data_IF_946715152939
#
_entry.id   IF_946715152939
#
_cell.length_a   1.000
_cell.length_b   1.000
_cell.length_c   1.000
_cell.angle_alpha   90.00
_cell.angle_beta   90.00
_cell.angle_gamma   90.00
#
_symmetry.space_group_name_H-M   'P 1'
#
loop_
_entity.id
_entity.type
_entity.pdbx_description
1 polymer ?
#
# COMPACT_ATOMS: atom_id res chain seq x y z
N UNK A 1 -17.57 -0.65 21.72
CA UNK A 1 -16.50 -0.19 21.72
C UNK A 1 -14.72 0.35 22.61
N UNK A 2 -14.20 -0.25 22.37
CA UNK A 2 -13.35 -0.18 23.65
C UNK A 2 -12.92 1.54 24.54
N UNK A 3 -13.21 1.73 25.55
CA UNK A 3 -13.14 3.00 26.05
C UNK A 3 -11.58 3.16 25.56
N UNK A 4 -11.47 5.03 25.16
CA UNK A 4 -10.40 5.16 24.26
C UNK A 4 -9.63 6.13 25.54
N UNK A 5 -9.02 5.36 26.09
CA UNK A 5 -7.83 6.18 27.51
C UNK A 5 -7.09 6.97 26.78
N UNK A 6 -6.74 8.38 26.62
CA UNK A 6 -6.05 9.29 26.11
C UNK A 6 -4.49 9.44 26.71
N UNK A 7 -4.72 8.65 27.82
CA UNK A 7 -3.11 8.85 28.25
C UNK A 7 -2.67 7.34 27.38
N UNK A 8 -3.26 6.23 27.62
CA UNK A 8 -2.91 5.37 26.67
C UNK A 8 -2.62 5.15 25.24
N UNK A 9 -3.09 5.85 24.50
CA UNK A 9 -3.32 6.40 23.38
C UNK A 9 -2.43 6.98 23.00
N UNK A 10 -1.57 8.16 23.49
CA UNK A 10 -0.51 8.73 23.81
C UNK A 10 0.70 7.96 23.79
N UNK A 11 0.34 7.20 24.67
CA UNK A 11 1.90 6.47 25.07
C UNK A 11 2.03 5.52 23.80
N UNK A 12 1.05 4.89 23.26
CA UNK A 12 1.19 4.40 22.00
C UNK A 12 1.92 4.99 20.68
N UNK A 13 1.20 6.46 20.50
CA UNK A 13 1.82 6.96 19.86
C UNK A 13 3.38 7.86 19.95
N UNK A 14 3.74 7.64 21.46
CA UNK A 14 5.11 7.74 21.26
C UNK A 14 6.07 7.05 21.22
N UNK A 15 5.28 5.62 21.21
CA UNK A 15 6.06 4.82 21.29
C UNK A 15 6.63 4.35 19.74
N UNK A 16 5.42 4.57 18.89
CA UNK A 16 5.65 4.45 17.48
C UNK A 16 6.76 5.94 16.56
N UNK A 17 6.34 7.08 17.55
CA UNK A 17 7.31 8.37 17.33
C UNK A 17 8.99 8.29 17.90
N UNK A 18 9.05 7.24 18.24
CA UNK A 18 10.39 7.04 18.97
C UNK A 18 11.30 5.37 18.02
N UNK A 19 10.23 4.73 16.84
CA UNK A 19 10.81 3.82 15.84
C UNK A 19 11.20 4.58 14.84
N UNK A 20 12.26 3.92 14.31
CA UNK A 20 11.98 4.19 12.55
C UNK A 20 11.36 3.61 11.93
N UNK A 21 11.10 4.47 10.63
CA UNK A 21 10.11 4.02 9.77
C UNK A 21 10.73 2.07 8.93
N UNK A 22 11.53 1.66 9.07
CA UNK A 22 11.95 0.46 8.66
C UNK A 22 11.48 -0.44 9.40
N UNK A 23 11.61 -0.16 11.11
CA UNK A 23 11.09 -1.22 12.50
C UNK A 23 10.07 -1.24 12.19
N UNK A 24 8.76 0.09 12.22
CA UNK A 24 7.60 -0.44 11.83
C UNK A 24 7.20 -0.77 10.69
N UNK A 25 7.66 -0.77 9.61
CA UNK A 25 7.77 -1.82 8.64
C UNK A 25 7.59 -3.37 8.44
N UNK A 26 8.97 -3.62 9.63
CA UNK A 26 9.03 -5.19 10.15
C UNK A 26 7.90 -4.97 11.10
N UNK A 27 7.46 -4.63 11.37
CA UNK A 27 6.55 -4.98 12.63
C UNK A 27 4.84 -5.14 11.52
N UNK A 28 4.83 -5.06 10.57
CA UNK A 28 3.60 -4.77 9.82
C UNK A 28 4.26 -6.45 8.65
N UNK A 29 5.23 -6.80 8.76
CA UNK A 29 5.96 -7.62 7.41
C UNK A 29 5.52 -9.28 8.81
N UNK A 30 5.65 -9.14 10.09
CA UNK A 30 5.68 -9.42 11.10
C UNK A 30 3.82 -10.26 11.18
N UNK A 31 3.27 -9.05 11.31
CA UNK A 31 2.07 -9.75 11.26
C UNK A 31 1.52 -9.99 9.49
N UNK A 32 1.67 -9.51 8.75
CA UNK A 32 1.34 -9.92 7.56
C UNK A 32 1.77 -11.86 7.39
N UNK A 33 3.05 -12.36 7.38
CA UNK A 33 3.18 -13.28 7.71
C UNK A 33 2.80 -14.17 8.65
N UNK A 34 2.35 -13.36 10.00
CA UNK A 34 1.50 -14.43 11.17
C UNK A 34 0.47 -14.61 10.58
N UNK A 35 -0.32 -13.46 10.30
CA UNK A 35 -2.24 -13.80 9.41
C UNK A 35 -1.82 -14.95 8.61
N UNK A 36 -1.33 -15.20 7.41
CA UNK A 36 -1.15 -15.90 6.00
C UNK A 36 -0.76 -17.72 6.91
N UNK A 37 0.05 -17.22 7.76
CA UNK A 37 0.52 -18.89 8.76
C UNK A 37 -0.75 -19.13 8.96
N UNK A 38 -1.58 -18.30 10.04
CA UNK A 38 -3.12 -19.08 10.71
C UNK A 38 -3.77 -18.72 9.91
N UNK A 39 -4.46 -18.59 8.53
CA UNK A 39 -5.08 -18.79 7.54
C UNK A 39 -5.13 -20.36 7.09
N UNK A 40 -3.74 -20.41 6.73
CA UNK A 40 -3.08 -21.79 6.33
C UNK A 40 -3.56 -22.66 6.94
N UNK A 41 -3.30 -22.67 7.88
CA UNK A 41 -3.14 -24.09 9.45
C UNK A 41 -4.83 -24.23 9.45
N UNK A 42 -5.94 -23.06 9.43
CA UNK A 42 -7.32 -23.56 9.90
C UNK A 42 -8.01 -23.90 8.60
N UNK A 43 -7.49 -23.67 7.23
CA UNK A 43 -7.98 -24.96 6.24
C UNK A 43 -6.88 -25.78 6.34
N UNK A 44 -6.16 -25.95 6.96
CA UNK A 44 -5.17 -27.91 7.12
C UNK A 44 -5.96 -28.09 7.70
N UNK A 45 -6.70 -27.99 8.75
CA UNK A 45 -7.13 -28.44 9.91
C UNK A 45 -9.00 -29.01 9.49
N UNK A 46 -9.11 -28.00 8.74
CA UNK A 46 -10.32 -27.97 8.34
C UNK A 46 -10.30 -29.07 6.76
N UNK A 47 -9.43 -29.52 6.31
CA UNK A 47 -9.38 -29.80 4.85
C UNK A 47 -7.96 -30.52 4.89
N UNK A 48 -7.80 -31.57 5.64
CA UNK A 48 -6.01 -32.31 6.24
C UNK A 48 -5.67 -33.09 4.57
N UNK A 49 -6.45 -33.66 3.97
CA UNK A 49 -6.38 -34.28 2.56
C UNK A 49 -6.21 -33.15 1.46
N UNK A 50 -5.64 -31.76 1.46
CA UNK A 50 -6.18 -31.21 0.32
C UNK A 50 -4.30 -31.00 -0.18
N UNK A 51 -4.22 -31.52 -1.41
CA UNK A 51 -2.97 -31.15 -2.30
C UNK A 51 -2.72 -30.04 -1.96
N UNK A 52 -1.02 -29.49 -2.03
CA UNK A 52 -0.36 -27.99 -1.40
C UNK A 52 -0.85 -26.92 -2.14
N UNK A 53 -1.31 -27.49 -3.85
CA UNK A 53 -2.01 -26.36 -4.72
C UNK A 53 -3.61 -26.13 -4.31
N UNK A 54 -4.45 -27.55 -3.65
CA UNK A 54 -5.67 -27.06 -3.68
C UNK A 54 -5.59 -25.88 -2.12
N UNK A 55 -5.24 -26.07 -1.36
CA UNK A 55 -4.21 -25.32 0.04
C UNK A 55 -4.28 -23.95 -0.76
N UNK A 56 -3.18 -23.75 -1.72
CA UNK A 56 -2.79 -22.77 -1.44
C UNK A 56 -3.87 -21.57 -2.62
N UNK A 57 -4.81 -22.40 -3.20
CA UNK A 57 -5.84 -21.37 -4.15
C UNK A 57 -7.32 -21.45 -3.27
N UNK A 58 -7.10 -22.42 -1.94
CA UNK A 58 -8.30 -21.94 -0.68
C UNK A 58 -7.69 -20.68 -0.42
N UNK A 59 -6.66 -21.00 -0.24
CA UNK A 59 -5.78 -19.30 0.52
C UNK A 59 -6.18 -17.83 -0.08
N UNK A 60 -5.91 -18.34 -1.69
CA UNK A 60 -5.88 -17.14 -2.67
C UNK A 60 -7.74 -16.94 -2.21
N UNK A 61 -8.68 -17.53 -2.30
CA UNK A 61 -10.10 -17.36 -2.24
C UNK A 61 -10.33 -16.63 -1.22
N UNK A 62 -9.19 -16.91 0.31
CA UNK A 62 -9.82 -16.20 1.73
C UNK A 62 -9.34 -14.57 1.24
N UNK A 63 -7.74 -14.53 0.62
CA UNK A 63 -7.01 -13.74 0.61
C UNK A 63 -7.83 -12.37 -0.18
N UNK A 64 -8.07 -12.93 -1.36
CA UNK A 64 -8.06 -11.86 -2.62
C UNK A 64 -9.63 -12.38 -3.66
N UNK A 65 -10.32 -13.14 -3.03
CA UNK A 65 -11.59 -13.71 -3.40
C UNK A 65 -12.11 -14.85 -4.31
N UNK A 66 -13.30 -15.08 -4.47
CA UNK A 66 -13.39 -16.21 -5.17
C UNK A 66 -13.08 -16.13 -6.84
N UNK A 67 -13.64 -14.69 -7.46
CA UNK A 67 -13.00 -14.79 -9.06
C UNK A 67 -11.30 -15.04 -9.32
N UNK A 68 -10.54 -14.59 -8.20
CA UNK A 68 -9.15 -14.65 -8.11
C UNK A 68 -9.03 -16.29 -8.02
N UNK A 69 -9.39 -17.20 -8.07
CA UNK A 69 -8.05 -18.40 -7.71
C UNK A 69 -8.63 -19.27 -9.18
N UNK A 70 -9.88 -19.15 -10.08
CA UNK A 70 -10.12 -19.71 -11.39
C UNK A 70 -9.11 -18.92 -12.07
N UNK A 71 -8.84 -17.41 -12.25
CA UNK A 71 -7.67 -17.30 -12.88
C UNK A 71 -6.44 -17.79 -12.78
N UNK A 72 -6.04 -18.31 -11.29
CA UNK A 72 -4.34 -18.64 -10.78
C UNK A 72 -4.45 -20.27 -11.02
N UNK A 73 -6.14 -20.63 -11.79
CA UNK A 73 -5.66 -22.19 -11.72
C UNK A 73 -5.50 -22.17 -12.97
N UNK A 74 -5.70 -21.13 -14.21
CA UNK A 74 -5.01 -21.36 -15.55
C UNK A 74 -3.35 -21.30 -15.75
N UNK A 75 -2.84 -19.91 -14.90
CA UNK A 75 -1.33 -20.28 -14.75
C UNK A 75 -0.22 -20.64 -14.56
N UNK A 76 0.20 -21.13 -15.38
CA UNK A 76 1.53 -22.02 -15.14
C UNK A 76 2.25 -21.21 -14.51
N UNK A 77 2.46 -22.44 -12.98
CA UNK A 77 3.29 -21.71 -11.73
C UNK A 77 4.61 -22.15 -11.73
N UNK A 78 5.79 -20.97 -11.91
CA UNK A 78 7.16 -21.30 -11.43
C UNK A 78 7.33 -21.77 -10.01
N UNK A 79 7.55 -22.37 -9.18
CA UNK A 79 7.60 -22.80 -8.19
C UNK A 79 7.83 -21.71 -7.25
N UNK A 80 7.20 -22.08 -5.68
CA UNK A 80 6.84 -20.67 -4.57
C UNK A 80 8.48 -20.99 -3.81
N UNK A 81 9.01 -19.29 -3.83
CA UNK A 81 10.39 -19.32 -3.94
C UNK A 81 10.14 -18.54 -2.28
N UNK A 82 9.63 -18.76 -1.55
CA UNK A 82 9.23 -17.99 0.33
C UNK A 82 9.92 -16.64 0.24
N UNK A 83 9.96 -16.02 -1.26
CA UNK A 83 10.46 -14.71 -1.15
C UNK A 83 9.17 -13.31 -0.30
N UNK A 84 9.76 -12.63 0.46
CA UNK A 84 9.03 -11.89 1.17
C UNK A 84 8.21 -10.76 0.39
N UNK A 85 7.15 -10.53 0.46
CA UNK A 85 6.37 -9.24 -0.54
C UNK A 85 6.85 -8.07 -1.08
N UNK A 86 7.80 -7.49 0.16
CA UNK A 86 8.39 -5.97 -0.25
C UNK A 86 9.48 -6.63 -1.60
N UNK A 87 10.04 -7.32 -1.42
CA UNK A 87 10.98 -7.65 -2.24
C UNK A 87 10.72 -8.20 -3.85
N UNK A 88 9.36 -8.62 -4.02
CA UNK A 88 8.20 -8.63 -5.12
C UNK A 88 8.58 -6.94 -5.69
N UNK A 89 7.72 -6.15 -4.94
CA UNK A 89 7.87 -4.50 -5.03
C UNK A 89 9.39 -4.28 -5.51
N UNK A 90 10.37 -4.87 -4.95
CA UNK A 90 11.08 -4.21 -5.58
C UNK A 90 12.04 -4.01 -6.84
N UNK A 91 11.65 -5.66 -7.45
CA UNK A 91 11.63 -4.99 -8.48
C UNK A 91 11.23 -5.11 -9.21
N UNK A 92 9.60 -4.57 -9.47
CA UNK A 92 9.03 -3.64 -10.36
C UNK A 92 9.76 -2.42 -9.86
N UNK A 93 9.99 -1.95 -9.30
CA UNK A 93 10.93 -1.00 -8.70
C UNK A 93 11.84 -0.52 -9.28
N UNK A 94 12.65 -1.57 -9.37
CA UNK A 94 13.88 -1.61 -10.23
C UNK A 94 13.72 -1.22 -11.68
N UNK A 95 12.88 -1.82 -12.29
CA UNK A 95 12.42 -1.80 -13.64
C UNK A 95 11.75 -0.36 -13.87
N UNK A 96 11.30 0.36 -13.54
CA UNK A 96 10.65 1.52 -13.42
C UNK A 96 11.97 2.61 -13.24
N UNK A 97 13.16 2.02 -12.17
CA UNK A 97 14.14 3.04 -12.16
C UNK A 97 14.97 3.20 -13.51
N UNK A 98 15.52 1.89 -13.57
CA UNK A 98 15.78 1.97 -14.72
C UNK A 98 15.77 1.95 -16.19
N UNK A 99 14.82 2.65 -16.30
CA UNK A 99 13.80 3.46 -17.22
C UNK A 99 12.75 4.49 -17.52
N UNK A 100 13.64 5.08 -16.49
CA UNK A 100 13.59 6.53 -15.66
C UNK A 100 11.59 6.69 -15.54
N UNK A 101 11.32 5.69 -15.68
CA UNK A 101 9.47 5.97 -15.09
C UNK A 101 9.39 6.32 -13.77
N UNK A 102 9.16 7.31 -13.41
CA UNK A 102 8.70 8.27 -11.76
C UNK A 102 7.94 7.36 -11.81
N UNK A 103 8.14 7.12 -10.15
CA UNK A 103 6.86 6.71 -9.66
C UNK A 103 6.87 7.21 -7.72
N UNK A 104 6.28 6.23 -7.14
CA UNK A 104 6.11 6.59 -5.19
C UNK A 104 5.05 5.27 -5.15
N UNK A 105 5.48 4.99 -4.11
CA UNK A 105 4.83 4.17 -2.78
C UNK A 105 3.91 4.72 -2.33
N UNK A 106 2.44 4.15 -2.80
CA UNK A 106 1.48 4.34 -2.34
C UNK A 106 0.60 4.10 -0.96
N UNK A 107 -0.78 4.54 -0.79
CA UNK A 107 -1.70 2.86 0.07
C UNK A 107 -1.48 2.44 1.48
N UNK A 108 -1.26 1.53 1.12
CA UNK A 108 -0.83 0.94 2.61
C UNK A 108 0.49 0.99 3.26
N UNK A 109 1.43 0.95 2.13
CA UNK A 109 2.43 0.61 2.40
C UNK A 109 3.42 1.90 2.69
N UNK A 110 2.95 2.78 2.03
CA UNK A 110 3.24 4.59 3.21
C UNK A 110 2.65 4.68 3.79
N UNK A 111 1.23 4.44 4.47
CA UNK A 111 0.57 4.39 5.68
C UNK A 111 1.66 3.62 6.75
N UNK A 112 1.95 2.79 6.57
CA UNK A 112 2.88 1.89 7.39
C UNK A 112 4.28 2.59 7.74
N UNK A 113 4.75 2.91 6.31
CA UNK A 113 6.06 3.85 6.58
C UNK A 113 5.98 5.05 7.56
N UNK A 114 5.20 5.71 7.06
CA UNK A 114 5.05 6.99 7.86
C UNK A 114 3.98 7.23 9.52
N UNK A 115 3.39 6.02 9.55
CA UNK A 115 2.44 5.66 10.43
C UNK A 115 2.95 4.60 11.43
N UNK A 116 1.31 4.02 11.52
CA UNK A 116 1.15 3.25 12.57
C UNK A 116 1.11 1.47 11.76
N UNK A 117 1.99 0.47 12.34
CA UNK A 117 2.25 -0.75 11.72
C UNK A 117 0.62 -1.55 11.68
N UNK A 118 0.31 -2.09 10.80
CA UNK A 118 -0.67 -2.40 10.43
C UNK A 118 -0.54 -3.79 9.45
N UNK A 119 -1.61 -4.54 9.38
CA UNK A 119 -1.66 -5.44 7.85
C UNK A 119 -2.06 -5.03 6.75
N UNK A 120 -1.17 -5.67 6.15
CA UNK A 120 -1.93 -4.95 4.37
C UNK A 120 -1.82 -6.33 3.34
N UNK A 121 -2.74 -6.64 2.27
CA UNK A 121 -2.73 -7.46 1.42
C UNK A 121 -1.86 -7.09 0.60
N UNK A 122 -1.47 -6.66 -0.18
CA UNK A 122 -1.11 -5.96 -1.56
C UNK A 122 -0.55 -4.46 -1.26
N UNK A 123 -0.01 -3.92 -2.80
CA UNK A 123 0.95 -2.92 -2.49
C UNK A 123 0.81 -2.08 -3.97
N UNK A 124 0.78 -0.72 -3.65
CA UNK A 124 0.33 0.49 -4.33
C UNK A 124 1.63 1.14 -4.93
N UNK A 125 1.41 1.21 -6.34
CA UNK A 125 2.30 2.69 -6.85
C UNK A 125 1.83 3.39 -7.72
N UNK A 126 2.18 4.45 -7.37
CA UNK A 126 1.34 5.99 -8.31
C UNK A 126 2.61 5.69 -9.38
N UNK A 127 2.42 5.56 -10.87
CA UNK A 127 3.21 5.57 -11.93
C UNK A 127 3.11 6.72 -13.17
N UNK A 128 4.49 7.31 -13.60
CA UNK A 128 4.08 8.35 -14.58
C UNK A 128 4.24 7.35 -15.63
N UNK A 129 3.66 5.91 -16.08
CA UNK A 129 3.84 5.46 -17.34
C UNK A 129 3.69 5.67 -18.10
N UNK A 130 4.33 6.10 -19.53
CA UNK A 130 3.82 6.56 -20.73
C UNK A 130 3.37 5.36 -22.25
N UNK A 131 2.29 5.73 -22.89
CA UNK A 131 2.45 4.51 -23.93
C UNK A 131 3.32 4.01 -24.54
N UNK A 132 4.62 4.74 -24.81
CA UNK A 132 5.85 4.34 -25.75
C UNK A 132 6.65 3.40 -24.81
N UNK A 133 6.73 3.57 -23.38
CA UNK A 133 7.25 2.66 -22.65
C UNK A 133 6.49 1.39 -22.36
N UNK A 134 5.69 0.96 -23.08
CA UNK A 134 4.39 -0.30 -22.43
C UNK A 134 5.11 -1.35 -23.08
N UNK A 135 5.62 -1.27 -24.17
CA UNK A 135 6.15 -2.78 -24.29
C UNK A 135 7.62 -3.19 -23.86
N UNK A 136 7.96 -2.14 -23.37
CA UNK A 136 9.33 -2.56 -22.48
C UNK A 136 9.43 -2.90 -21.28
N UNK A 137 8.43 -2.20 -20.33
CA UNK A 137 7.71 -2.65 -19.32
C UNK A 137 7.35 -4.16 -19.05
N UNK A 138 6.52 -4.32 -20.62
CA UNK A 138 5.59 -6.15 -20.59
C UNK A 138 7.21 -7.06 -20.55
N UNK A 139 7.87 -6.55 -21.42
CA UNK A 139 8.91 -7.53 -21.44
C UNK A 139 9.79 -7.53 -20.53
N UNK A 140 10.31 -6.68 -19.71
CA UNK A 140 11.05 -6.82 -18.41
C UNK A 140 10.47 -7.49 -17.68
N UNK A 141 9.06 -7.61 -17.21
CA UNK A 141 8.29 -8.20 -16.26
C UNK A 141 7.41 -9.70 -16.59
N UNK A 142 7.38 -10.38 -17.63
CA UNK A 142 6.53 -10.87 -17.96
C UNK A 142 6.96 -12.51 -17.46
N UNK A 143 8.23 -12.41 -17.21
CA UNK A 143 8.78 -13.53 -17.14
C UNK A 143 8.46 -13.82 -15.56
N UNK A 144 8.20 -12.78 -14.72
CA UNK A 144 8.35 -13.12 -12.86
C UNK A 144 6.68 -12.88 -12.99
N UNK A 145 5.80 -11.57 -13.40
CA UNK A 145 4.54 -11.41 -13.22
C UNK A 145 3.67 -11.94 -14.40
N UNK A 146 2.31 -12.13 -13.86
CA UNK A 146 1.14 -11.74 -14.92
C UNK A 146 0.92 -10.54 -15.49
N UNK A 147 1.26 -10.01 -16.57
CA UNK A 147 1.11 -8.99 -17.23
C UNK A 147 0.28 -8.84 -18.40
N UNK A 148 -0.46 -7.67 -18.42
CA UNK A 148 -1.66 -7.98 -19.46
C UNK A 148 -1.23 -5.90 -20.16
N UNK A 149 -1.23 -6.43 -21.39
CA UNK A 149 -0.72 -5.09 -22.33
C UNK A 149 -1.59 -4.44 -22.60
N UNK A 150 -2.69 -4.94 -23.02
CA UNK A 150 -3.75 -4.60 -23.28
C UNK A 150 -4.62 -3.37 -21.82
N UNK A 151 -3.97 -4.00 -21.07
CA UNK A 151 -4.70 -3.68 -19.37
C UNK A 151 -3.92 -2.34 -19.14
N UNK A 152 -2.47 -2.41 -19.02
CA UNK A 152 -1.80 -1.59 -19.36
C UNK A 152 -2.23 -0.09 -19.93
N UNK A 153 -2.51 -0.41 -21.46
CA UNK A 153 -3.24 0.35 -22.35
C UNK A 153 -4.18 1.20 -21.99
N UNK A 154 -5.18 0.51 -21.23
CA UNK A 154 -6.60 1.31 -21.03
C UNK A 154 -5.90 1.93 -19.52
N UNK A 155 -5.49 1.55 -19.04
CA UNK A 155 -5.10 2.36 -17.76
C UNK A 155 -4.47 3.44 -18.11
N UNK A 156 -3.29 3.65 -19.06
CA UNK A 156 -2.97 4.69 -19.52
C UNK A 156 -3.83 5.96 -20.25
N UNK A 157 -4.67 5.26 -20.91
CA UNK A 157 -6.18 5.80 -21.60
C UNK A 157 -7.32 6.43 -20.54
N UNK A 158 -7.29 5.44 -19.45
CA UNK A 158 -8.35 5.92 -18.75
C UNK A 158 -8.41 6.64 -17.30
N UNK A 159 -6.72 6.66 -17.33
CA UNK A 159 -6.25 7.36 -16.02
C UNK A 159 -6.16 6.31 -14.96
N UNK A 160 -6.17 5.23 -14.85
CA UNK A 160 -6.87 4.17 -14.17
C UNK A 160 -5.91 3.52 -13.63
N UNK A 161 -5.75 2.42 -12.93
CA UNK A 161 -4.61 1.28 -12.42
C UNK A 161 -5.14 0.22 -13.55
N UNK A 162 -3.86 -0.79 -13.27
CA UNK A 162 -3.64 -2.29 -14.05
C UNK A 162 -2.75 -2.46 -12.69
N UNK A 163 -2.81 -3.67 -12.23
CA UNK A 163 -1.90 -5.03 -11.57
C UNK A 163 -0.81 -5.97 -12.50
N UNK A 164 -0.27 -6.17 -11.20
CA UNK A 164 1.00 -7.04 -11.42
C UNK A 164 0.26 -7.95 -10.43
N UNK A 165 1.07 -9.62 -11.06
CA UNK A 165 0.72 -10.60 -10.68
C UNK A 165 2.05 -11.08 -10.46
N UNK A 166 3.36 -11.37 -9.28
CA UNK A 166 4.26 -12.24 -8.88
C UNK A 166 3.97 -13.90 -8.97
N UNK A 167 4.47 -14.26 -10.54
CA UNK A 167 3.91 -16.18 -10.41
C UNK A 167 4.31 -16.93 -9.23
N UNK A 168 5.59 -16.73 -8.82
CA UNK A 168 6.03 -17.78 -7.48
C UNK A 168 5.39 -17.37 -6.27
N UNK A 169 5.09 -15.55 -6.04
CA UNK A 169 4.68 -15.59 -4.79
C UNK A 169 3.13 -15.37 -4.64
N UNK A 170 2.17 -15.27 -5.57
CA UNK A 170 0.99 -14.84 -6.04
C UNK A 170 1.01 -13.39 -5.20
N UNK A 171 1.19 -12.65 -5.02
CA UNK A 171 1.61 -11.25 -4.61
C UNK A 171 0.94 -10.44 -5.79
N UNK A 172 -0.16 -9.70 -5.48
CA UNK A 172 -0.64 -8.29 -6.37
C UNK A 172 -0.03 -7.20 -6.10
N UNK A 173 0.62 -6.73 -7.03
CA UNK A 173 1.11 -5.10 -6.81
C UNK A 173 0.22 -4.23 -7.85
N UNK A 174 -0.71 -3.32 -7.13
CA UNK A 174 -1.75 -2.49 -8.27
C UNK A 174 -0.90 -0.94 -8.52
N UNK A 175 -0.66 -0.32 -10.13
CA UNK A 175 -0.03 0.46 -10.37
C UNK A 175 -1.19 1.58 -10.70
N UNK A 176 -0.90 2.25 -10.26
CA UNK A 176 -2.26 3.44 -10.66
C UNK A 176 -1.53 4.48 -11.58
N UNK A 177 -1.67 4.81 -12.72
CA UNK A 177 -1.28 5.92 -13.50
C UNK A 177 -1.81 7.20 -12.92
N UNK A 178 -0.55 8.15 -13.03
CA UNK A 178 -0.96 9.42 -12.57
C UNK A 178 -2.19 10.01 -13.02
N UNK A 179 -2.84 10.58 -12.33
CA UNK A 179 -3.89 11.39 -12.84
C UNK A 179 -2.82 12.74 -13.31
N UNK A 180 -3.88 13.77 -14.13
CA UNK A 180 -3.07 14.79 -14.77
C UNK A 180 -3.67 15.62 -14.19
N UNK A 181 -3.94 15.78 -12.96
CA UNK A 181 -4.02 16.95 -12.29
C UNK A 181 -3.25 17.86 -11.44
N UNK A 182 -3.55 18.85 -10.92
CA UNK A 182 -2.89 19.47 -10.13
C UNK A 182 -2.42 19.27 -8.91
N UNK A 183 -2.76 18.15 -8.44
CA UNK A 183 -2.74 17.38 -7.03
C UNK A 183 -1.83 16.35 -7.35
N UNK A 184 -1.82 15.88 -8.39
CA UNK A 184 -1.60 14.48 -8.53
C UNK A 184 0.24 14.60 -9.38
N UNK A 185 0.42 15.81 -10.33
CA UNK A 185 1.67 16.46 -9.99
C UNK A 185 2.71 16.71 -9.01
N UNK A 186 1.71 17.24 -7.71
CA UNK A 186 2.68 17.54 -6.54
C UNK A 186 3.43 16.40 -5.53
N UNK A 187 2.09 15.13 -5.70
CA UNK A 187 2.38 14.08 -5.28
C UNK A 187 3.67 13.07 -5.84
N UNK A 188 4.12 12.96 -7.11
CA UNK A 188 5.35 13.07 -7.85
C UNK A 188 6.53 13.45 -7.55
N UNK A 189 6.44 15.33 -7.68
CA UNK A 189 7.09 15.92 -7.63
C UNK A 189 7.75 16.11 -5.94
N UNK A 190 7.23 16.18 -5.15
CA UNK A 190 7.30 15.76 -2.81
C UNK A 190 7.70 14.36 -2.97
N UNK A 191 7.56 13.49 -3.59
CA UNK A 191 7.63 12.40 -3.10
C UNK A 191 9.15 11.90 -2.24
N UNK A 192 9.31 11.45 -1.64
CA UNK A 192 10.22 11.40 -0.54
C UNK A 192 11.35 9.68 -0.55
N UNK A 193 12.13 10.31 -0.62
CA UNK A 193 13.33 8.88 -0.72
C UNK A 193 13.04 8.14 0.94
N UNK A 194 13.10 6.88 0.70
CA UNK A 194 12.99 6.07 2.19
C UNK A 194 13.72 4.51 1.54
N UNK A 195 13.41 3.15 2.81
CA UNK A 195 13.92 2.53 2.67
C UNK A 195 12.39 1.29 2.62
N UNK A 196 12.88 0.47 1.73
CA UNK A 196 11.82 -1.28 1.73
C UNK A 196 12.90 -2.03 1.90
N UNK A 197 13.00 -2.37 2.60
CA UNK A 197 14.05 -3.63 3.36
C UNK A 197 15.47 -3.34 3.12
N UNK A 198 16.23 -3.63 2.33
CA UNK A 198 17.55 -3.64 2.28
C UNK A 198 17.28 -2.47 0.69
N UNK A 199 16.50 -1.48 0.30
CA UNK A 199 16.88 -0.87 -1.14
C UNK A 199 16.28 0.42 -1.02
N UNK A 200 16.94 1.12 -1.46
CA UNK A 200 16.43 2.94 -1.29
C UNK A 200 14.88 2.93 -2.37
N UNK A 201 13.85 3.70 -1.90
CA UNK A 201 12.39 3.49 -2.61
C UNK A 201 12.15 5.20 -2.65
N UNK A 202 11.21 5.14 -3.61
CA UNK A 202 10.29 6.60 -3.16
C UNK A 202 9.15 6.38 -2.85
N UNK A 203 8.50 6.88 -1.73
CA UNK A 203 7.23 6.78 -1.01
C UNK A 203 6.39 8.16 -1.36
N UNK A 204 5.43 8.34 -1.56
CA UNK A 204 4.30 9.62 -1.28
C UNK A 204 4.92 10.52 -0.08
N UNK A 205 4.33 11.59 0.24
CA UNK A 205 4.82 12.03 1.06
C UNK A 205 4.13 12.06 2.29
N UNK A 206 4.42 12.13 3.80
CA UNK A 206 3.73 12.20 4.65
C UNK A 206 2.07 12.98 4.62
N UNK A 207 2.28 14.37 3.88
CA UNK A 207 0.89 14.78 3.73
C UNK A 207 0.32 14.60 2.49
N UNK A 208 0.59 14.32 1.76
CA UNK A 208 0.35 13.45 0.42
C UNK A 208 -0.49 11.52 0.32
N UNK A 209 -0.12 11.34 1.92
CA UNK A 209 -0.77 9.94 2.42
C UNK A 209 -1.93 10.36 2.98
N UNK A 210 -2.09 11.51 4.38
CA UNK A 210 -3.00 11.54 4.89
C UNK A 210 -3.95 12.81 3.57
N UNK A 211 -3.71 12.81 2.98
CA UNK A 211 -4.56 13.60 2.17
C UNK A 211 -5.44 12.43 0.82
N UNK A 212 -4.46 11.24 0.49
CA UNK A 212 -4.87 10.69 -0.54
C UNK A 212 -5.64 9.29 0.34
N UNK A 213 -5.48 9.21 1.62
CA UNK A 213 -6.56 8.52 3.08
C UNK A 213 -7.95 9.22 3.05
N UNK A 214 -7.79 10.57 3.32
CA UNK A 214 -9.04 11.26 3.49
C UNK A 214 -9.67 10.95 2.49
N UNK A 215 -9.40 11.55 1.07
CA UNK A 215 -10.10 11.20 0.02
C UNK A 215 -10.71 9.48 -0.57
N UNK A 216 -9.57 8.34 -0.16
CA UNK A 216 -10.58 7.44 -0.04
C UNK A 216 -11.37 6.97 1.22
N UNK A 217 -11.34 7.33 2.20
CA UNK A 217 -12.31 7.66 3.07
C UNK A 217 -13.22 8.60 2.65
N UNK A 218 -13.65 9.52 1.96
CA UNK A 218 -14.81 10.06 1.71
C UNK A 218 -15.63 9.57 0.42
N UNK A 219 -14.69 9.16 -0.49
CA UNK A 219 -15.16 8.01 -1.72
C UNK A 219 -15.71 7.54 -1.35
N UNK A 220 -15.17 6.25 0.11
CA UNK A 220 -16.15 5.65 0.58
C UNK A 220 -17.05 5.63 1.09
N UNK A 221 -17.86 6.10 1.24
CA UNK A 221 -18.80 6.92 2.56
C UNK A 221 -18.34 6.98 3.92
N UNK A 222 -17.32 7.34 3.88
CA UNK A 222 -16.76 7.05 5.35
C UNK A 222 -15.68 6.15 5.43
N UNK A 223 -14.81 5.58 5.40
CA UNK A 223 -14.09 4.11 5.76
C UNK A 223 -12.84 4.59 6.98
N UNK A 224 -13.17 3.87 7.79
CA UNK A 224 -12.76 4.14 8.93
C UNK A 224 -11.25 3.55 8.98
N UNK A 225 -11.43 2.18 8.30
CA UNK A 225 -9.50 1.82 7.82
C UNK A 225 -8.92 3.48 7.08
N UNK A 226 -9.42 3.78 5.83
CA UNK A 226 -8.84 5.04 5.34
C UNK A 226 -8.18 5.72 6.15
N UNK A 227 -9.37 6.65 7.22
CA UNK A 227 -9.24 7.44 8.20
C UNK A 227 -8.72 7.28 9.43
N UNK A 228 -8.35 5.81 9.81
CA UNK A 228 -7.88 5.46 10.90
C UNK A 228 -5.74 5.53 10.45
N UNK A 229 -5.31 5.14 8.85
CA UNK A 229 -4.28 5.19 8.46
C UNK A 229 -3.76 6.94 8.34
N UNK A 230 -4.42 7.57 7.61
CA UNK A 230 -4.61 9.09 8.05
C UNK A 230 -4.33 9.47 9.28
N UNK A 231 -4.89 9.01 10.43
CA UNK A 231 -5.20 9.63 11.38
C UNK A 231 -3.48 8.82 12.11
N UNK A 232 -3.18 8.02 11.91
CA UNK A 232 -1.84 6.99 12.61
C UNK A 232 -0.66 7.91 11.59
N UNK A 233 -0.86 8.58 10.32
CA UNK A 233 0.06 9.41 9.81
C UNK A 233 0.22 10.60 10.79
N UNK A 234 -0.77 11.51 10.83
CA UNK A 234 -0.65 12.65 11.12
C UNK A 234 -0.52 12.55 12.52
N UNK A 235 -0.62 11.65 13.52
CA UNK A 235 -0.44 11.41 14.81
C UNK A 235 1.63 11.63 14.72
N UNK A 236 2.03 10.63 14.17
CA UNK A 236 3.09 9.92 13.78
C UNK A 236 4.13 11.25 13.77
N UNK A 237 3.69 11.87 12.53
CA UNK A 237 4.62 13.04 11.74
C UNK A 237 4.25 14.35 12.00
N UNK A 238 2.85 14.72 13.01
CA UNK A 238 2.28 15.93 13.24
C UNK A 238 3.73 17.04 13.35
N UNK A 239 4.67 16.77 13.85
CA UNK A 239 5.98 18.09 13.95
C UNK A 239 6.72 18.37 12.92
N UNK A 240 6.48 17.39 11.94
CA UNK A 240 6.98 17.63 10.28
C UNK A 240 6.34 17.87 9.52
N UNK A 241 5.26 18.12 9.54
CA UNK A 241 4.18 18.13 8.49
C UNK A 241 3.91 19.33 7.94
N UNK A 242 4.72 19.80 6.58
CA UNK A 242 3.78 20.97 6.51
C UNK A 242 2.13 21.82 6.53
N UNK A 243 1.64 21.86 7.38
CA UNK A 243 0.53 22.14 7.40
C UNK A 243 0.12 22.96 6.81
N UNK A 244 0.41 24.01 6.05
CA UNK A 244 -0.09 25.38 5.24
C UNK A 244 -0.35 24.29 3.91
N UNK A 245 0.62 23.06 3.33
CA UNK A 245 0.20 22.07 2.36
C UNK A 245 -1.17 21.23 2.34
N UNK A 246 -1.03 20.68 3.89
CA UNK A 246 -2.22 19.65 4.03
C UNK A 246 -3.77 21.08 4.15
N UNK A 247 -3.62 22.20 4.65
CA UNK A 247 -4.84 23.26 3.97
C UNK A 247 -5.06 23.76 2.76
N UNK A 248 -3.89 23.81 2.26
CA UNK A 248 -4.33 24.05 0.78
C UNK A 248 -4.91 23.22 0.24
N UNK A 249 -4.74 22.10 0.03
CA UNK A 249 -5.03 20.23 -0.27
C UNK A 249 -5.93 19.71 -0.29
N UNK A 250 -6.47 19.99 0.93
CA UNK A 250 -7.48 19.55 1.99
C UNK A 250 -8.73 20.15 1.69
N UNK A 251 -8.49 21.85 1.11
CA UNK A 251 -9.75 22.33 0.88
C UNK A 251 -10.13 21.89 -1.21
N UNK A 252 -8.71 21.96 -1.64
CA UNK A 252 -9.05 21.43 -3.08
C UNK A 252 -9.42 20.32 -3.29
N UNK A 253 -9.17 19.29 -2.49
CA UNK A 253 -10.14 18.10 -2.52
C UNK A 253 -11.02 18.01 -1.93
N UNK A 254 -11.65 19.15 -1.08
CA UNK A 254 -13.16 18.88 -0.63
C UNK A 254 -12.81 17.85 0.87
N UNK A 255 -11.89 17.98 1.64
CA UNK A 255 -11.33 16.81 2.30
C UNK A 255 -11.41 17.78 3.83
N UNK A 256 -11.20 18.67 3.48
CA UNK A 256 -10.96 19.68 5.16
C UNK A 256 -11.40 19.75 6.43
N UNK A 257 -12.25 19.26 5.92
CA UNK A 257 -13.78 18.60 7.37
C UNK A 257 -13.14 17.32 8.00
N UNK A 258 -12.73 16.35 7.17
CA UNK A 258 -12.10 15.17 7.65
C UNK A 258 -10.92 15.64 8.02
N UNK A 259 -9.61 16.35 7.24
CA UNK A 259 -8.54 16.90 8.16
C UNK A 259 -8.61 17.32 9.67
N UNK A 260 -9.93 18.41 9.74
CA UNK A 260 -10.10 18.71 11.01
C UNK A 260 -10.37 17.74 11.98
N UNK A 261 -11.44 16.63 11.48
CA UNK A 261 -11.36 15.41 12.42
C UNK A 261 -10.05 15.01 13.18
N UNK A 262 -9.70 14.70 11.97
CA UNK A 262 -7.96 13.85 12.27
C UNK A 262 -7.37 15.00 13.35
N UNK A 263 -7.65 16.21 13.17
CA UNK A 263 -6.71 17.14 14.45
C UNK A 263 -7.36 17.12 15.45
N UNK A 264 -8.88 17.04 15.61
CA UNK A 264 -9.58 16.79 17.03
C UNK A 264 -9.13 15.66 17.95
N UNK A 265 -8.70 14.25 16.85
CA UNK A 265 -8.93 13.04 17.41
C UNK A 265 -7.42 12.39 17.84
N UNK A 266 -6.41 13.30 17.20
CA UNK A 266 -5.01 12.92 17.47
C UNK A 266 -4.77 12.90 18.69
N UNK A 267 -4.06 12.09 19.50
CA UNK A 267 -3.78 11.79 20.37
C UNK A 267 -2.64 12.70 20.86
N UNK A 268 -3.00 13.40 22.17
CA UNK A 268 -1.92 14.69 22.84
C UNK A 268 -1.45 14.53 23.88
N UNK A 269 -0.14 14.56 24.36
CA UNK A 269 0.30 14.50 25.34
C UNK A 269 -0.81 14.62 26.73
N UNK A 270 -0.84 13.71 27.90
CA UNK A 270 -1.73 14.03 28.99
C UNK A 270 -1.99 14.97 29.59
N UNK A 271 -0.98 16.08 29.64
CA UNK A 271 -0.27 17.17 30.10
C UNK A 271 -0.32 18.77 29.03
N UNK A 272 -1.26 18.48 28.13
CA UNK A 272 -1.46 19.95 27.14
C UNK A 272 -3.32 19.82 27.30
#
# INVERSE_FOLDING_TARGET
MAVRDLKTEWLRVKGYRAMTPQRRFEIAQGLIHTGRMTVERAIQQQRPNLSARDLEIELWNRIYGRGWAERMRSLARKGKQNMEDWRVVSKIIQVLEEHGIPYAIVGGYSAIYWGRPRFTQDADLLVDLKMSQVNLLVEALADEFVISREAIQDAIRLRSEFNLIHQAEVFKTDLWIVPNTPYDRQVLERRRRGELGDGAVYYQSPEDTILSKLRWCKAANFSERQFGDALGVYEIQERTLDQSYLDHWARVLDVAGLLEKIRAEAALPPDV
#
